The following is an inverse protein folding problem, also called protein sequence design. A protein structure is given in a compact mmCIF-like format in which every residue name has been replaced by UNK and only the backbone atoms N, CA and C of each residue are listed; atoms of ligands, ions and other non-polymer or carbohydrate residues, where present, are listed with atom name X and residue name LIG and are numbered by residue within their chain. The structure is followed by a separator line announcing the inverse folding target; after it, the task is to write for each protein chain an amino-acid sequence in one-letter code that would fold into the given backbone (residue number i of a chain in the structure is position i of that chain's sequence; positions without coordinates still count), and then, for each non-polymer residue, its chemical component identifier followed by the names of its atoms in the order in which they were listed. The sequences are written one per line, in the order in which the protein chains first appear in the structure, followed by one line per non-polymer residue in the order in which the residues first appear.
data_IF_387616697273
#
_entry.id   IF_387616697273
#
_cell.length_a   1.000
_cell.length_b   1.000
_cell.length_c   1.000
_cell.angle_alpha   90.00
_cell.angle_beta   90.00
_cell.angle_gamma   90.00
#
_symmetry.space_group_name_H-M   'P 1'
#
loop_
_entity.id
_entity.type
_entity.pdbx_description
1 polymer ?
#
# COMPACT_ATOMS: atom_id res chain seq x y z
N UNK A 1 -22.00 -26.34 -53.90
CA UNK A 1 -21.50 -25.09 -54.92
C UNK A 1 -20.06 -26.03 -54.32
N UNK A 2 -19.42 -26.85 -55.52
CA UNK A 2 -18.12 -27.30 -55.63
C UNK A 2 -17.01 -27.31 -54.43
N UNK A 3 -16.28 -28.31 -53.81
CA UNK A 3 -15.48 -29.33 -54.09
C UNK A 3 -14.26 -28.64 -54.40
N UNK A 4 -13.08 -29.45 -53.54
CA UNK A 4 -12.33 -30.75 -53.40
C UNK A 4 -11.22 -30.31 -53.10
N UNK A 5 -10.55 -31.36 -52.07
CA UNK A 5 -9.03 -31.97 -52.23
C UNK A 5 -7.87 -31.07 -52.00
N UNK A 6 -7.17 -31.93 -51.66
CA UNK A 6 -6.47 -33.11 -51.45
C UNK A 6 -5.70 -33.25 -50.48
N UNK A 7 -5.06 -33.88 -49.37
CA UNK A 7 -4.46 -35.33 -50.03
C UNK A 7 -2.73 -34.44 -49.75
N UNK A 8 -1.61 -34.89 -48.86
CA UNK A 8 -0.77 -36.04 -48.34
C UNK A 8 0.53 -36.22 -48.26
N UNK A 9 1.23 -36.60 -47.10
CA UNK A 9 1.45 -38.13 -47.24
C UNK A 9 2.44 -38.29 -46.15
N UNK A 10 2.06 -39.12 -45.11
CA UNK A 10 2.68 -40.36 -43.97
C UNK A 10 3.83 -40.98 -44.96
N UNK A 11 5.00 -41.34 -44.85
CA UNK A 11 5.42 -42.66 -45.29
C UNK A 11 6.42 -43.23 -44.66
N UNK A 12 6.45 -44.56 -43.73
CA UNK A 12 7.29 -45.09 -43.27
C UNK A 12 7.60 -46.22 -43.33
N UNK A 13 8.93 -46.24 -42.99
CA UNK A 13 10.19 -47.50 -42.83
C UNK A 13 9.67 -48.50 -44.59
N UNK A 14 11.11 -48.73 -44.47
CA UNK A 14 11.71 -49.79 -43.48
C UNK A 14 13.43 -50.21 -44.36
N UNK A 15 14.20 -50.91 -42.90
CA UNK A 15 14.63 -52.26 -42.98
C UNK A 15 15.77 -52.86 -43.68
N UNK A 16 17.02 -53.41 -42.81
CA UNK A 16 18.26 -54.26 -43.34
C UNK A 16 19.17 -53.81 -43.84
N UNK A 17 20.45 -54.24 -43.88
CA UNK A 17 21.20 -55.15 -43.32
C UNK A 17 22.89 -54.98 -42.95
N UNK A 18 22.99 -55.87 -42.28
CA UNK A 18 24.47 -56.18 -42.01
C UNK A 18 25.65 -55.59 -42.90
N UNK A 19 26.84 -55.88 -42.55
CA UNK A 19 28.37 -55.82 -42.97
C UNK A 19 29.60 -55.33 -42.40
N UNK A 20 30.41 -56.55 -42.19
CA UNK A 20 31.30 -56.78 -41.05
C UNK A 20 32.83 -56.30 -41.87
N UNK A 21 33.90 -56.05 -41.23
CA UNK A 21 35.51 -55.95 -41.35
C UNK A 21 36.17 -54.53 -41.39
N UNK A 22 37.07 -53.87 -40.40
CA UNK A 22 38.20 -54.96 -40.34
C UNK A 22 38.38 -53.77 -38.95
N UNK A 23 39.36 -54.43 -37.83
CA UNK A 23 40.21 -53.80 -37.12
C UNK A 23 41.41 -53.27 -37.55
N UNK A 24 41.99 -52.04 -37.50
CA UNK A 24 43.08 -51.53 -37.21
C UNK A 24 43.46 -51.05 -35.75
N UNK A 25 43.75 -51.68 -34.82
CA UNK A 25 44.39 -50.90 -33.65
C UNK A 25 45.22 -50.28 -33.49
N UNK A 26 45.51 -49.28 -33.72
CA UNK A 26 46.27 -48.27 -33.60
C UNK A 26 45.74 -47.89 -31.95
N UNK A 27 47.13 -48.37 -31.36
CA UNK A 27 47.26 -48.10 -29.91
C UNK A 27 47.70 -46.41 -29.68
N UNK A 28 46.20 -45.80 -29.27
CA UNK A 28 46.53 -43.75 -29.16
C UNK A 28 46.67 -43.58 -27.63
N UNK A 29 47.84 -43.60 -26.62
CA UNK A 29 47.64 -43.29 -25.39
C UNK A 29 46.10 -42.13 -25.32
N UNK A 30 46.02 -42.70 -24.15
CA UNK A 30 44.51 -41.34 -23.89
C UNK A 30 45.50 -39.86 -23.20
N UNK A 31 45.34 -38.85 -24.36
CA UNK A 31 45.57 -37.80 -24.35
C UNK A 31 44.64 -37.05 -23.41
N UNK A 32 44.72 -37.05 -21.76
CA UNK A 32 44.17 -36.90 -20.71
C UNK A 32 43.23 -35.42 -21.39
N UNK A 33 42.00 -35.56 -21.58
CA UNK A 33 41.10 -34.23 -22.02
C UNK A 33 41.47 -33.47 -20.88
N UNK A 34 42.32 -32.05 -20.96
CA UNK A 34 42.13 -31.11 -19.54
C UNK A 34 40.64 -30.68 -19.56
N UNK A 35 40.68 -30.99 -18.29
CA UNK A 35 38.97 -30.38 -17.44
C UNK A 35 39.03 -29.19 -17.69
N UNK A 36 38.00 -28.53 -18.55
CA UNK A 36 38.06 -27.58 -18.57
C UNK A 36 37.88 -26.80 -17.29
N UNK A 37 38.79 -25.77 -16.92
CA UNK A 37 38.76 -24.86 -15.61
C UNK A 37 37.37 -24.68 -15.74
N UNK A 38 36.52 -24.60 -14.37
CA UNK A 38 35.04 -24.27 -14.24
C UNK A 38 35.46 -22.63 -14.74
N UNK A 39 34.55 -22.25 -15.55
CA UNK A 39 33.83 -20.96 -15.89
C UNK A 39 33.85 -19.99 -14.52
N UNK A 40 35.04 -18.93 -14.70
CA UNK A 40 35.03 -17.83 -13.48
C UNK A 40 33.55 -17.71 -12.98
N UNK A 41 33.11 -18.00 -12.22
CA UNK A 41 31.81 -17.85 -11.60
C UNK A 41 32.11 -16.19 -11.21
N UNK A 42 31.03 -16.04 -12.46
CA UNK A 42 31.38 -13.89 -12.37
C UNK A 42 30.61 -13.09 -11.14
N UNK A 43 31.51 -12.99 -9.96
CA UNK A 43 31.07 -12.28 -8.51
C UNK A 43 30.32 -10.95 -8.85
N UNK A 44 28.81 -11.13 -8.89
CA UNK A 44 28.28 -10.08 -9.24
C UNK A 44 28.50 -9.08 -8.60
N UNK A 45 29.76 -8.59 -7.84
CA UNK A 45 30.48 -7.55 -7.17
C UNK A 45 31.18 -6.77 -8.71
N UNK A 46 31.81 -7.67 -9.55
CA UNK A 46 32.00 -7.26 -10.71
C UNK A 46 31.54 -6.91 -11.82
N UNK A 47 30.28 -6.46 -11.88
CA UNK A 47 29.20 -6.29 -12.72
C UNK A 47 29.34 -4.44 -12.93
N UNK A 48 29.94 -4.59 -14.24
CA UNK A 48 30.13 -3.16 -14.70
C UNK A 48 28.97 -1.76 -14.22
N UNK A 49 28.41 -1.04 -13.85
CA UNK A 49 27.46 -0.39 -13.68
C UNK A 49 27.84 0.80 -14.34
N UNK A 50 28.80 1.88 -14.41
CA UNK A 50 28.99 2.72 -15.39
C UNK A 50 30.20 3.23 -15.83
N UNK A 51 30.44 3.50 -16.77
CA UNK A 51 31.70 4.42 -17.01
C UNK A 51 31.68 6.09 -17.40
N UNK A 52 33.00 6.54 -16.41
CA UNK A 52 33.12 7.93 -16.02
C UNK A 52 34.19 8.09 -16.63
N UNK A 53 34.62 9.08 -17.57
CA UNK A 53 35.99 9.49 -18.58
C UNK A 53 36.90 8.17 -18.54
N UNK A 54 35.94 6.95 -18.76
CA UNK A 54 36.72 6.00 -19.23
C UNK A 54 36.77 5.06 -18.24
N UNK A 55 36.76 5.27 -16.74
CA UNK A 55 37.01 4.56 -15.33
C UNK A 55 35.72 4.05 -15.45
N UNK A 56 35.97 2.59 -14.82
CA UNK A 56 34.69 1.84 -14.54
C UNK A 56 34.45 2.10 -13.06
N UNK A 57 32.82 1.96 -13.16
CA UNK A 57 32.21 2.05 -11.88
C UNK A 57 31.81 0.60 -11.81
N UNK A 58 31.69 -0.41 -10.99
CA UNK A 58 31.74 -1.83 -10.61
C UNK A 58 29.97 -1.80 -9.45
N UNK A 59 29.48 -2.50 -9.34
CA UNK A 59 28.13 -2.53 -8.62
C UNK A 59 29.06 -2.82 -7.42
N UNK A 60 30.27 -3.23 -6.89
CA UNK A 60 31.09 -3.64 -5.56
C UNK A 60 31.62 -2.05 -4.93
N UNK A 61 31.47 -0.90 -6.09
CA UNK A 61 31.76 0.40 -5.75
C UNK A 61 30.30 1.05 -4.78
N UNK A 62 29.05 0.70 -5.35
CA UNK A 62 28.23 1.02 -4.95
C UNK A 62 26.92 0.75 -3.93
N UNK A 63 27.61 -0.93 -4.02
CA UNK A 63 26.99 -1.72 -3.18
C UNK A 63 26.57 -1.68 -1.21
N UNK A 64 27.39 -0.64 -0.73
CA UNK A 64 27.86 -0.27 0.48
C UNK A 64 26.95 0.44 1.03
N UNK A 65 26.70 1.97 -0.23
CA UNK A 65 25.94 3.33 -0.22
C UNK A 65 25.01 2.67 -0.44
N UNK A 66 24.38 1.88 -1.62
CA UNK A 66 23.08 1.25 -1.70
C UNK A 66 22.30 0.56 -0.64
N UNK A 67 23.01 -0.40 0.26
CA UNK A 67 23.20 -0.66 1.47
C UNK A 67 22.23 -0.07 3.01
N UNK A 68 23.36 1.51 2.59
CA UNK A 68 23.07 2.61 3.60
C UNK A 68 22.18 2.91 3.40
N UNK A 69 21.68 3.17 2.05
CA UNK A 69 20.31 4.00 1.35
C UNK A 69 19.15 3.51 1.48
N UNK A 70 18.90 1.86 1.67
CA UNK A 70 17.34 1.48 1.38
C UNK A 70 18.06 -0.21 1.92
N UNK A 71 19.16 -0.80 2.27
CA UNK A 71 19.15 -2.10 2.77
C UNK A 71 18.44 -2.59 3.87
N UNK A 72 18.19 -1.76 5.15
CA UNK A 72 17.15 -2.23 5.83
C UNK A 72 15.83 -1.83 5.68
N UNK A 73 14.93 -1.55 4.60
CA UNK A 73 13.83 -1.28 3.95
C UNK A 73 13.76 -2.66 2.79
N UNK A 74 14.57 -3.04 2.58
CA UNK A 74 15.02 -4.56 1.07
C UNK A 74 15.07 -5.41 2.40
N UNK A 75 15.92 -5.23 3.42
CA UNK A 75 15.97 -7.00 4.29
C UNK A 75 14.41 -7.29 4.89
N UNK A 76 13.08 -5.88 5.25
CA UNK A 76 12.13 -5.73 5.96
C UNK A 76 11.18 -6.96 4.95
N UNK A 77 11.46 -5.89 3.51
CA UNK A 77 10.23 -6.43 2.28
C UNK A 77 11.08 -8.15 2.58
N UNK A 78 12.20 -8.51 2.56
CA UNK A 78 12.82 -9.91 1.88
C UNK A 78 12.10 -10.70 2.96
N UNK A 79 12.48 -10.23 4.62
CA UNK A 79 11.63 -10.77 5.41
C UNK A 79 10.10 -11.31 5.64
N UNK A 80 9.58 -10.16 5.15
CA UNK A 80 8.15 -10.07 4.67
C UNK A 80 7.61 -11.42 4.11
N UNK A 81 8.29 -11.41 2.69
CA UNK A 81 7.94 -12.21 1.48
C UNK A 81 8.30 -13.71 2.02
N UNK A 82 9.25 -14.20 2.70
CA UNK A 82 9.93 -15.10 3.26
C UNK A 82 8.46 -15.88 4.66
N UNK A 83 7.98 -14.80 5.59
CA UNK A 83 6.85 -15.34 6.33
C UNK A 83 5.67 -15.12 5.76
N UNK A 84 5.66 -14.31 4.42
CA UNK A 84 3.87 -14.63 4.10
C UNK A 84 3.92 -15.94 2.94
N UNK A 85 5.13 -16.34 2.33
CA UNK A 85 4.79 -17.30 1.73
C UNK A 85 4.94 -18.49 2.80
N UNK A 86 5.86 -18.71 4.49
CA UNK A 86 5.31 -19.97 5.22
C UNK A 86 3.95 -19.64 5.65
N UNK A 87 2.90 -18.48 5.76
CA UNK A 87 1.74 -18.23 6.26
C UNK A 87 0.74 -19.12 5.02
N UNK A 88 1.48 -18.57 4.20
CA UNK A 88 0.17 -19.21 2.56
C UNK A 88 0.44 -20.30 2.54
N UNK A 89 1.41 -21.16 3.27
CA UNK A 89 1.89 -22.74 3.12
C UNK A 89 0.79 -23.19 3.94
N UNK A 90 1.04 -22.61 4.90
CA UNK A 90 0.50 -23.32 6.61
C UNK A 90 -0.73 -22.66 6.37
N UNK A 91 -1.85 -21.93 5.38
CA UNK A 91 -3.67 -22.23 5.24
C UNK A 91 -3.65 -22.38 3.99
N UNK A 92 -2.42 -23.36 3.00
CA UNK A 92 -2.69 -24.05 1.65
C UNK A 92 -3.22 -23.25 1.20
N UNK A 93 -3.20 -21.66 0.86
CA UNK A 93 -3.68 -20.70 -0.07
C UNK A 93 -2.40 -20.43 -0.81
N UNK A 94 -2.56 -20.07 -2.16
CA UNK A 94 -1.52 -19.86 -3.26
C UNK A 94 -2.09 -18.21 -3.86
N UNK A 95 -1.16 -17.85 -4.04
CA UNK A 95 -1.12 -16.26 -4.69
C UNK A 95 -0.95 -16.52 -5.74
N UNK A 96 -1.89 -16.37 -6.48
CA UNK A 96 -1.93 -16.14 -8.14
C UNK A 96 -1.88 -14.65 -8.98
N UNK A 97 -1.29 -14.54 -10.20
CA UNK A 97 -1.31 -13.84 -11.01
C UNK A 97 -2.60 -12.71 -10.97
N UNK A 98 -4.16 -13.41 -10.77
CA UNK A 98 -5.43 -12.89 -11.20
C UNK A 98 -5.37 -11.84 -9.75
N UNK A 99 -4.75 -12.53 -8.55
CA UNK A 99 -4.93 -11.72 -7.58
C UNK A 99 -3.83 -10.27 -7.39
N UNK A 100 -2.84 -10.47 -7.64
CA UNK A 100 -1.77 -9.85 -7.83
C UNK A 100 -2.53 -8.14 -9.05
N UNK A 101 -3.29 -8.87 -9.79
CA UNK A 101 -4.22 -7.65 -11.02
C UNK A 101 -4.98 -7.20 -9.95
N UNK A 102 -5.73 -8.02 -9.12
CA UNK A 102 -7.00 -7.52 -8.80
C UNK A 102 -6.08 -6.45 -7.48
N UNK A 103 -4.83 -6.47 -6.98
CA UNK A 103 -4.59 -5.50 -6.25
C UNK A 103 -4.23 -4.04 -6.85
N UNK A 104 -3.95 -4.41 -8.32
CA UNK A 104 -3.20 -3.04 -9.33
C UNK A 104 -4.30 -2.28 -9.63
N UNK A 105 -5.57 -3.00 -9.81
CA UNK A 105 -6.72 -2.73 -10.20
C UNK A 105 -7.59 -1.71 -9.18
N UNK A 106 -7.36 -2.52 -7.49
CA UNK A 106 -8.15 -1.80 -6.41
C UNK A 106 -7.10 -0.44 -6.23
N UNK A 107 -5.71 -0.51 -6.34
CA UNK A 107 -4.98 0.70 -6.30
C UNK A 107 -5.59 1.78 -7.15
N UNK A 108 -5.14 1.70 -8.78
CA UNK A 108 -5.92 2.35 -9.91
C UNK A 108 -7.33 3.03 -8.99
N UNK A 109 -7.87 2.31 -8.74
CA UNK A 109 -9.34 3.04 -8.33
C UNK A 109 -9.18 4.18 -7.43
N UNK A 110 -9.01 3.69 -6.46
CA UNK A 110 -8.20 4.70 -5.39
C UNK A 110 -7.13 5.88 -5.92
N UNK A 111 -6.95 6.11 -7.30
CA UNK A 111 -5.95 6.77 -7.51
C UNK A 111 -7.04 8.11 -8.06
N UNK A 112 -7.67 7.71 -9.47
CA UNK A 112 -9.32 7.83 -9.62
C UNK A 112 -9.95 7.24 -10.75
N UNK A 113 -11.13 7.71 -10.59
CA UNK A 113 -12.32 7.11 -11.25
C UNK A 113 -11.55 7.22 -13.24
N UNK A 114 -11.14 8.23 -13.21
CA UNK A 114 -10.79 7.97 -15.12
C UNK A 114 -9.42 7.16 -14.92
N UNK A 115 -9.37 6.40 -16.14
CA UNK A 115 -8.29 5.01 -15.71
C UNK A 115 -6.97 5.68 -16.92
N UNK A 116 -7.34 6.83 -17.47
CA UNK A 116 -5.95 7.58 -17.63
C UNK A 116 -5.75 8.66 -17.13
N UNK A 117 -6.27 8.94 -16.32
CA UNK A 117 -5.67 9.78 -14.94
C UNK A 117 -4.99 8.94 -14.02
N UNK A 118 -5.77 7.60 -13.46
CA UNK A 118 -5.16 6.77 -12.51
C UNK A 118 -3.70 6.12 -12.73
N UNK A 119 -3.85 5.91 -14.40
CA UNK A 119 -2.17 5.15 -14.77
C UNK A 119 -1.40 6.36 -14.83
N UNK A 120 -1.82 7.69 -15.40
CA UNK A 120 -0.80 8.75 -15.29
C UNK A 120 -0.33 9.09 -13.03
N UNK A 121 -1.36 9.08 -12.49
CA UNK A 121 -0.59 8.75 -11.46
C UNK A 121 0.20 7.84 -11.00
N UNK A 122 -0.34 6.58 -11.28
CA UNK A 122 0.62 5.58 -10.46
C UNK A 122 1.64 5.39 -11.00
N UNK A 123 1.82 6.24 -12.70
CA UNK A 123 3.48 6.41 -13.11
C UNK A 123 4.52 7.40 -12.32
N UNK A 124 3.60 8.39 -11.83
CA UNK A 124 4.03 9.18 -11.12
C UNK A 124 4.11 8.93 -9.81
N UNK A 125 3.38 8.36 -9.06
CA UNK A 125 3.84 7.96 -7.85
C UNK A 125 5.24 6.45 -7.56
N UNK A 126 4.48 5.67 -8.34
CA UNK A 126 5.94 4.68 -8.85
C UNK A 126 7.79 5.77 -8.76
N UNK A 127 7.58 6.43 -9.73
CA UNK A 127 8.55 7.56 -9.97
C UNK A 127 9.25 7.74 -8.36
N UNK A 128 8.54 8.56 -7.93
CA UNK A 128 8.68 9.53 -6.64
C UNK A 128 8.90 8.58 -5.45
N UNK A 129 8.45 7.31 -5.13
CA UNK A 129 8.51 6.35 -4.34
C UNK A 129 9.62 5.35 -4.81
N UNK A 130 10.71 5.52 -6.05
CA UNK A 130 11.20 4.43 -6.35
C UNK A 130 11.36 3.40 -6.92
N UNK A 131 9.84 2.84 -7.58
CA UNK A 131 9.52 1.64 -7.67
C UNK A 131 9.62 1.18 -9.09
N UNK A 132 10.83 0.56 -9.26
CA UNK A 132 10.77 0.06 -10.30
C UNK A 132 10.03 -0.96 -10.63
N UNK A 133 9.93 -1.95 -11.76
CA UNK A 133 9.14 -2.87 -12.15
C UNK A 133 9.20 -4.32 -11.32
N UNK A 134 10.40 -4.57 -10.93
CA UNK A 134 10.71 -5.85 -9.96
C UNK A 134 9.66 -5.77 -8.14
N UNK A 135 10.30 -4.31 -8.25
CA UNK A 135 9.78 -3.57 -6.24
C UNK A 135 8.23 -3.43 -6.60
N UNK A 136 7.51 -3.04 -7.70
CA UNK A 136 6.15 -2.71 -8.00
C UNK A 136 5.32 -4.23 -7.74
N UNK A 137 6.26 -5.08 -8.97
CA UNK A 137 5.50 -6.43 -8.85
C UNK A 137 5.58 -7.25 -7.86
N UNK A 138 6.60 -7.33 -6.84
CA UNK A 138 7.02 -7.72 -5.18
C UNK A 138 5.42 -7.23 -4.42
N UNK A 139 5.87 -5.42 -4.48
CA UNK A 139 4.50 -5.14 -3.52
C UNK A 139 3.27 -5.54 -3.97
N UNK A 140 2.64 -5.40 -5.06
CA UNK A 140 1.71 -6.40 -5.78
C UNK A 140 1.40 -7.35 -4.84
N UNK A 141 2.28 -8.57 -4.87
CA UNK A 141 2.08 -9.43 -4.71
C UNK A 141 2.17 -9.73 -3.15
N UNK A 142 2.60 -9.16 -2.69
CA UNK A 142 2.37 -8.62 -0.88
C UNK A 142 0.93 -8.42 -0.94
N UNK A 143 0.35 -7.34 -1.13
CA UNK A 143 -0.52 -6.89 -1.29
C UNK A 143 -1.07 -7.98 -1.31
N UNK A 144 -1.45 -8.71 -2.47
CA UNK A 144 -2.49 -10.13 -2.42
C UNK A 144 -2.23 -10.75 -2.03
N UNK A 145 -0.81 -11.70 -0.98
CA UNK A 145 -1.28 -12.26 0.03
C UNK A 145 -1.55 -12.02 1.37
N UNK A 146 -1.02 -10.72 1.97
CA UNK A 146 -1.69 -10.09 2.78
C UNK A 146 -3.11 -9.87 2.67
N UNK A 147 -3.75 -9.63 1.55
CA UNK A 147 -5.17 -10.11 1.44
C UNK A 147 -6.39 -11.07 1.51
N UNK A 148 -5.34 -12.03 0.85
CA UNK A 148 -5.94 -13.63 0.70
C UNK A 148 -5.65 -13.87 2.19
N UNK A 149 -5.05 -13.54 2.99
CA UNK A 149 -4.57 -14.49 4.28
C UNK A 149 -5.95 -13.57 5.76
N UNK A 150 -6.49 -12.29 5.18
CA UNK A 150 -7.19 -11.80 6.17
C UNK A 150 -8.38 -11.76 5.63
N UNK A 151 -8.98 -11.63 4.27
CA UNK A 151 -10.23 -11.36 4.23
C UNK A 151 -11.46 -12.86 4.34
N UNK A 152 -11.02 -13.44 4.94
CA UNK A 152 -12.00 -14.89 5.65
C UNK A 152 -12.16 -14.04 6.89
N UNK A 153 -11.54 -13.69 7.37
CA UNK A 153 -11.66 -13.07 8.88
C UNK A 153 -12.40 -11.64 9.59
N UNK A 154 -12.94 -10.94 7.90
CA UNK A 154 -13.49 -9.97 7.86
C UNK A 154 -14.68 -9.87 8.28
N UNK A 155 -15.18 -9.32 9.59
CA UNK A 155 -16.63 -9.54 10.29
C UNK A 155 -17.20 -8.21 9.72
N UNK A 156 -18.59 -7.89 8.95
CA UNK A 156 -19.62 -7.31 8.84
C UNK A 156 -20.42 -7.10 9.83
N UNK A 157 -19.61 -5.99 10.58
CA UNK A 157 -20.77 -5.60 11.47
C UNK A 157 -21.82 -5.09 11.63
N UNK A 158 -23.16 -4.45 11.87
CA UNK A 158 -23.90 -3.82 11.99
C UNK A 158 -23.40 -2.20 11.96
N UNK A 159 -22.88 -2.11 13.03
CA UNK A 159 -22.12 -0.88 13.79
C UNK A 159 -21.57 -0.34 12.66
N UNK A 160 -20.81 -0.89 12.18
CA UNK A 160 -20.04 -0.58 11.28
C UNK A 160 -20.65 -0.08 9.49
N UNK A 161 -21.49 -0.99 9.63
CA UNK A 161 -22.58 -0.80 8.12
C UNK A 161 -23.06 0.64 8.55
N UNK A 162 -23.71 0.89 9.46
CA UNK A 162 -24.73 1.94 10.21
C UNK A 162 -23.22 3.28 9.98
N UNK A 163 -22.35 2.96 10.09
CA UNK A 163 -20.79 3.79 10.10
C UNK A 163 -20.92 4.29 8.78
N UNK A 164 -20.94 2.84 8.05
CA UNK A 164 -19.94 3.41 6.89
C UNK A 164 -21.31 3.98 5.55
N UNK A 165 -22.38 3.86 6.33
CA UNK A 165 -23.90 4.01 5.57
C UNK A 165 -24.07 5.43 6.06
N UNK A 166 -23.64 6.00 6.64
CA UNK A 166 -23.59 7.41 7.65
C UNK A 166 -22.63 7.97 6.91
N UNK A 167 -21.36 7.69 6.62
CA UNK A 167 -20.31 8.57 6.14
C UNK A 167 -20.63 8.66 4.36
N UNK A 168 -21.24 7.98 3.77
CA UNK A 168 -21.66 8.15 2.27
C UNK A 168 -22.57 9.06 2.07
N UNK A 169 -23.81 8.70 2.91
CA UNK A 169 -24.83 9.12 2.43
C UNK A 169 -25.72 9.89 3.65
N UNK A 170 -25.01 9.75 4.31
CA UNK A 170 -25.86 10.93 6.01
C UNK A 170 -25.64 11.96 5.75
N UNK A 171 -26.19 13.01 6.71
CA UNK A 171 -26.04 14.24 6.94
C UNK A 171 -24.60 15.06 7.47
N UNK A 172 -24.28 15.74 6.47
CA UNK A 172 -22.77 16.04 6.91
C UNK A 172 -22.48 17.79 7.04
N UNK A 173 -21.78 17.20 8.90
CA UNK A 173 -21.89 19.15 9.42
C UNK A 173 -20.34 19.52 8.81
N UNK A 174 -20.31 20.98 7.94
CA UNK A 174 -19.56 21.90 7.70
C UNK A 174 -19.16 22.53 9.33
N UNK A 175 -17.73 22.47 9.75
CA UNK A 175 -17.75 23.01 11.08
C UNK A 175 -16.20 23.76 10.65
N UNK A 176 -16.07 24.43 11.93
CA UNK A 176 -14.60 25.26 11.98
C UNK A 176 -13.93 24.26 13.04
N UNK A 177 -12.91 24.26 13.17
CA UNK A 177 -12.02 23.69 14.57
C UNK A 177 -11.03 25.32 14.97
N UNK A 178 -10.60 25.11 16.53
CA UNK A 178 -9.60 25.70 17.08
C UNK A 178 -8.87 24.66 18.06
N UNK A 179 -7.73 24.23 17.58
CA UNK A 179 -7.03 23.62 19.32
C UNK A 179 -6.28 24.32 19.94
N UNK A 180 -6.37 24.50 21.21
CA UNK A 180 -5.20 25.28 21.86
C UNK A 180 -4.54 24.14 22.96
N UNK A 181 -3.58 24.94 23.43
CA UNK A 181 -2.86 23.86 24.67
C UNK A 181 -3.15 23.82 25.85
N UNK A 182 -4.60 24.97 26.41
CA UNK A 182 -4.66 24.60 27.62
C UNK A 182 -6.63 25.29 27.88
N UNK A 183 -6.88 24.85 29.31
CA UNK A 183 -8.23 25.43 29.09
C UNK A 183 -8.59 27.11 29.28
N UNK A 184 -7.67 27.96 29.69
CA UNK A 184 -7.61 29.52 29.82
C UNK A 184 -7.42 30.19 28.39
N UNK A 185 -6.70 29.35 27.73
CA UNK A 185 -6.77 29.77 26.31
C UNK A 185 -7.83 29.44 26.02
N UNK A 186 -8.76 28.46 25.72
CA UNK A 186 -9.68 27.97 25.29
C UNK A 186 -10.69 29.06 25.82
N UNK A 187 -10.99 28.89 26.71
CA UNK A 187 -12.09 30.59 27.25
C UNK A 187 -11.53 31.49 26.50
N UNK A 188 -10.59 32.17 26.82
CA UNK A 188 -10.64 33.34 26.16
C UNK A 188 -10.61 33.07 24.28
N UNK A 189 -10.55 32.26 23.72
CA UNK A 189 -11.45 32.02 22.51
C UNK A 189 -12.34 32.18 22.46
N UNK A 190 -13.24 31.87 23.14
CA UNK A 190 -14.64 31.84 23.13
C UNK A 190 -15.22 33.30 23.42
N UNK A 191 -14.48 33.47 24.78
CA UNK A 191 -15.10 34.99 24.99
C UNK A 191 -14.58 35.77 23.46
N UNK A 192 -13.01 35.84 22.87
CA UNK A 192 -13.12 36.62 21.57
C UNK A 192 -14.27 36.65 20.59
N UNK A 193 -14.89 35.40 20.22
CA UNK A 193 -15.68 34.88 19.22
C UNK A 193 -16.91 35.45 19.61
N UNK A 194 -17.25 34.99 20.87
CA UNK A 194 -18.81 35.86 21.72
C UNK A 194 -18.38 37.03 21.96
N UNK A 195 -17.40 38.26 21.81
CA UNK A 195 -17.30 39.37 21.56
C UNK A 195 -17.46 39.93 20.58
N UNK A 196 -17.70 39.00 19.37
CA UNK A 196 -18.17 39.67 17.54
C UNK A 196 -16.88 39.15 16.90
N UNK A 197 -15.94 38.56 16.92
CA UNK A 197 -15.22 38.81 16.21
C UNK A 197 -15.34 37.35 15.46
N UNK A 198 -14.51 37.60 14.12
CA UNK A 198 -14.86 36.16 13.45
C UNK A 198 -13.75 35.46 13.57
N UNK A 199 -14.64 33.83 14.11
CA UNK A 199 -13.84 32.56 14.10
C UNK A 199 -12.65 32.16 13.68
N UNK A 200 -12.50 32.26 12.46
CA UNK A 200 -11.18 32.30 11.45
C UNK A 200 -10.29 33.37 11.93
N UNK A 201 -10.69 34.22 12.15
CA UNK A 201 -9.55 35.20 12.15
C UNK A 201 -8.79 35.15 14.16
N UNK A 202 -9.77 34.44 14.75
CA UNK A 202 -9.37 34.16 15.91
C UNK A 202 -8.46 32.49 15.80
N UNK A 203 -8.69 31.94 15.21
CA UNK A 203 -8.12 30.85 15.08
C UNK A 203 -6.49 31.08 14.32
N UNK A 204 -6.68 31.46 13.60
CA UNK A 204 -5.23 32.30 13.05
C UNK A 204 -4.31 32.92 14.22
N UNK A 205 -5.02 33.35 14.93
CA UNK A 205 -4.13 33.66 16.16
C UNK A 205 -3.78 33.03 17.23
N UNK A 206 -4.57 31.99 17.73
CA UNK A 206 -4.31 31.27 19.12
C UNK A 206 -4.39 29.91 18.61
N UNK A 207 -5.18 29.26 17.61
CA UNK A 207 -4.88 27.85 17.06
C UNK A 207 -3.57 27.49 17.13
N UNK A 208 -3.09 26.54 17.44
CA UNK A 208 -2.29 25.20 17.61
C UNK A 208 -2.19 23.95 16.50
N UNK A 209 -3.83 24.14 15.76
CA UNK A 209 -4.01 23.01 14.64
C UNK A 209 -3.31 23.41 13.51
N UNK A 210 -3.33 22.50 12.09
CA UNK A 210 -2.48 22.91 11.32
C UNK A 210 -3.58 23.56 10.43
N UNK A 211 -4.71 23.50 10.44
CA UNK A 211 -5.70 24.26 9.47
C UNK A 211 -6.16 25.74 10.33
N UNK A 212 -5.20 25.95 11.57
CA UNK A 212 -5.77 27.28 12.52
C UNK A 212 -5.30 28.73 11.42
N UNK A 213 -3.95 28.65 10.80
CA UNK A 213 -3.74 29.29 9.98
C UNK A 213 -5.29 29.67 8.57
N UNK A 214 -5.61 28.50 7.91
CA UNK A 214 -7.21 28.65 7.03
C UNK A 214 -8.09 29.12 7.96
N UNK A 215 -8.20 29.24 8.90
CA UNK A 215 -9.38 29.57 9.86
C UNK A 215 -9.88 28.67 10.60
N UNK A 216 -9.24 27.22 10.54
CA UNK A 216 -10.29 26.24 11.26
C UNK A 216 -10.56 25.19 10.25
N UNK A 217 -10.64 25.61 9.18
CA UNK A 217 -11.33 24.88 7.89
C UNK A 217 -11.15 23.19 7.78
N UNK A 218 -12.26 22.73 8.06
CA UNK A 218 -12.62 21.31 8.26
C UNK A 218 -12.81 20.59 7.03
N UNK A 219 -12.65 19.16 6.38
CA UNK A 219 -13.96 18.56 5.84
C UNK A 219 -14.86 18.40 5.81
N UNK A 220 -16.01 18.15 5.29
CA UNK A 220 -17.23 18.05 6.27
C UNK A 220 -17.37 16.56 6.98
N UNK A 221 -18.20 16.31 8.28
CA UNK A 221 -18.04 15.48 8.85
C UNK A 221 -19.32 14.89 9.50
N UNK A 222 -19.56 13.75 8.59
CA UNK A 222 -20.27 12.50 9.03
C UNK A 222 -20.68 12.41 10.54
N UNK A 223 -21.79 11.72 11.21
CA UNK A 223 -22.51 12.13 12.36
C UNK A 223 -21.13 10.70 13.14
N UNK A 224 -21.35 9.41 12.29
CA UNK A 224 -20.91 8.07 12.62
C UNK A 224 -19.22 8.16 11.66
N UNK A 225 -18.76 8.69 11.28
CA UNK A 225 -17.57 8.97 10.98
C UNK A 225 -16.44 8.50 12.00
N UNK A 226 -15.70 7.23 11.80
CA UNK A 226 -14.75 6.87 13.15
C UNK A 226 -13.35 7.72 12.99
N UNK A 227 -13.09 8.76 12.10
CA UNK A 227 -11.86 9.22 12.17
C UNK A 227 -11.77 10.17 13.27
N UNK A 228 -13.24 10.46 13.67
CA UNK A 228 -13.72 11.30 14.64
C UNK A 228 -13.68 11.12 16.43
N UNK A 229 -13.16 11.50 17.10
CA UNK A 229 -13.32 10.89 18.23
C UNK A 229 -15.16 11.15 18.96
N UNK A 230 -15.37 10.17 19.14
CA UNK A 230 -17.23 10.36 19.97
C UNK A 230 -17.33 11.48 20.55
N UNK A 231 -16.54 11.67 21.42
CA UNK A 231 -16.77 13.29 22.08
C UNK A 231 -17.05 13.86 21.47
N UNK A 232 -16.17 14.30 20.59
CA UNK A 232 -16.06 15.50 19.33
C UNK A 232 -17.44 15.27 17.92
N UNK A 233 -17.89 13.85 17.48
CA UNK A 233 -18.95 13.95 17.26
C UNK A 233 -20.59 14.38 17.66
N UNK A 234 -20.84 13.50 18.78
CA UNK A 234 -21.63 14.02 19.79
C UNK A 234 -21.45 15.61 19.87
N UNK A 235 -20.85 16.38 19.87
CA UNK A 235 -20.65 17.88 20.61
C UNK A 235 -21.06 18.47 19.18
N UNK A 236 -20.51 17.87 18.05
CA UNK A 236 -20.86 19.29 17.00
C UNK A 236 -22.41 18.68 16.32
N UNK A 237 -22.42 17.47 16.35
CA UNK A 237 -23.79 17.61 15.59
C UNK A 237 -24.61 17.66 17.48
N UNK A 238 -24.97 18.22 18.22
CA UNK A 238 -25.40 18.36 19.33
C UNK A 238 -25.87 20.37 19.35
N UNK A 239 -25.06 20.51 18.30
CA UNK A 239 -25.35 22.41 17.79
C UNK A 239 -26.42 22.36 17.00
N UNK A 240 -27.71 23.05 17.31
CA UNK A 240 -28.66 23.38 16.71
C UNK A 240 -28.72 23.81 15.49
N UNK A 241 -27.84 25.34 15.53
CA UNK A 241 -27.64 26.40 14.96
C UNK A 241 -26.58 26.80 13.66
N UNK A 242 -26.16 27.14 12.39
CA UNK A 242 -24.89 27.85 12.73
C UNK A 242 -24.88 28.84 13.03
N UNK A 243 -23.38 29.09 13.44
CA UNK A 243 -23.08 29.96 14.04
C UNK A 243 -22.86 29.99 15.83
N UNK A 244 -23.23 28.07 16.27
CA UNK A 244 -23.08 28.04 17.70
C UNK A 244 -21.25 27.14 17.49
N UNK A 245 -21.27 27.44 19.10
CA UNK A 245 -19.95 27.20 19.26
C UNK A 245 -20.23 25.97 20.14
N UNK A 246 -19.36 24.75 20.19
CA UNK A 246 -18.90 23.73 21.22
C UNK A 246 -18.59 24.55 22.53
N UNK A 247 -18.58 23.80 23.68
CA UNK A 247 -17.57 24.19 24.96
C UNK A 247 -16.23 23.53 24.73
N UNK A 248 -15.28 23.97 24.99
CA UNK A 248 -13.84 23.21 24.86
C UNK A 248 -13.81 21.86 25.26
N UNK A 249 -14.14 20.96 24.03
CA UNK A 249 -13.36 19.14 24.65
C UNK A 249 -12.12 19.34 24.54
N UNK A 250 -11.86 18.24 25.70
CA UNK A 250 -9.97 18.00 25.81
C UNK A 250 -10.53 16.62 24.99
N UNK A 251 -9.37 16.36 24.71
CA UNK A 251 -8.49 15.42 23.59
C UNK A 251 -7.10 15.41 23.73
N UNK A 252 -6.76 14.18 23.93
CA UNK A 252 -5.13 14.21 24.19
C UNK A 252 -4.56 15.38 25.04
N UNK A 253 -4.70 15.60 25.82
CA UNK A 253 -4.44 17.20 26.74
C UNK A 253 -4.53 18.10 26.19
N UNK A 254 -5.17 18.21 24.85
CA UNK A 254 -5.47 19.69 24.49
C UNK A 254 -7.00 19.68 24.45
N UNK A 255 -7.22 21.30 24.15
CA UNK A 255 -8.33 21.41 24.49
C UNK A 255 -9.30 22.22 22.57
N UNK A 256 -10.07 21.30 22.16
CA UNK A 256 -11.07 21.70 20.71
C UNK A 256 -12.01 22.94 21.10
N UNK A 257 -12.44 23.42 20.13
CA UNK A 257 -13.91 23.96 20.01
C UNK A 257 -14.13 24.09 18.57
N UNK A 258 -15.28 23.79 18.79
CA UNK A 258 -15.86 23.66 16.79
C UNK A 258 -16.78 24.73 16.72
N UNK A 259 -17.10 24.99 15.80
CA UNK A 259 -17.80 25.87 15.29
C UNK A 259 -18.63 25.46 14.11
N UNK A 260 -20.02 25.35 14.00
CA UNK A 260 -20.87 24.73 13.26
C UNK A 260 -21.35 25.78 12.02
N UNK A 261 -21.25 25.74 10.68
CA UNK A 261 -20.66 26.54 9.93
C UNK A 261 -22.81 26.22 9.17
N UNK A 262 -22.49 25.40 8.70
CA UNK A 262 -23.64 24.59 8.02
C UNK A 262 -23.86 23.24 7.66
N UNK A 263 -25.23 22.76 7.23
CA UNK A 263 -25.41 21.27 7.04
C UNK A 263 -25.19 20.89 5.48
N UNK A 264 -24.85 19.63 5.27
CA UNK A 264 -25.26 19.44 3.85
C UNK A 264 -25.94 18.12 4.14
N UNK A 265 -27.24 17.94 3.57
CA UNK A 265 -28.33 16.99 4.13
C UNK A 265 -28.39 15.76 3.42
N UNK A 266 -28.23 14.39 4.25
CA UNK A 266 -28.39 13.29 3.69
C UNK A 266 -28.72 13.36 2.06
N UNK A 267 -28.18 11.96 1.15
CA UNK A 267 -28.38 12.12 0.38
C UNK A 267 -29.83 11.73 -0.63
N UNK A 268 -30.44 11.11 0.40
CA UNK A 268 -31.78 10.69 0.32
C UNK A 268 -31.74 9.08 -0.30
N UNK A 269 -30.73 8.45 -0.57
CA UNK A 269 -30.57 7.15 -0.69
C UNK A 269 -31.05 6.41 0.88
N UNK A 270 -31.67 5.54 0.37
CA UNK A 270 -31.98 4.23 1.59
C UNK A 270 -31.06 3.24 1.94
N UNK A 271 -30.82 2.59 2.99
CA UNK A 271 -29.93 1.60 3.41
C UNK A 271 -29.68 0.30 2.08
N UNK A 272 -30.95 0.01 2.00
CA UNK A 272 -31.38 -1.17 1.15
C UNK A 272 -30.87 -0.84 -0.31
N UNK A 273 -31.15 0.68 -0.92
CA UNK A 273 -30.42 0.44 -2.18
C UNK A 273 -28.94 0.30 -1.85
N UNK A 274 -28.01 0.98 -0.85
CA UNK A 274 -26.99 1.27 -1.02
C UNK A 274 -25.78 0.34 -0.37
N UNK A 275 -26.75 -0.70 -0.14
CA UNK A 275 -26.03 -2.04 1.07
C UNK A 275 -24.84 -2.37 0.50
N UNK A 276 -25.14 -2.75 -0.93
CA UNK A 276 -23.84 -3.62 -1.44
C UNK A 276 -22.66 -2.91 -1.91
N UNK A 277 -23.22 -1.55 -2.08
CA UNK A 277 -21.92 -0.24 -1.45
C UNK A 277 -21.33 -0.24 -0.61
N UNK A 278 -22.07 -0.11 0.49
CA UNK A 278 -21.65 -0.08 2.02
C UNK A 278 -20.65 -0.95 2.10
N UNK A 279 -21.62 -2.27 2.22
CA UNK A 279 -20.56 -3.65 2.40
C UNK A 279 -19.15 -3.66 1.89
N UNK A 280 -18.85 -2.81 0.57
CA UNK A 280 -17.62 -3.26 -0.24
C UNK A 280 -16.90 -2.37 0.19
N UNK A 281 -17.38 -1.12 0.57
CA UNK A 281 -16.22 -0.20 1.60
C UNK A 281 -15.61 -0.43 2.45
N UNK A 282 -16.92 -1.09 3.54
CA UNK A 282 -16.75 -1.09 4.40
C UNK A 282 -15.63 -2.33 4.61
N UNK A 283 -15.81 -3.28 3.63
CA UNK A 283 -14.87 -4.21 3.66
C UNK A 283 -13.62 -4.09 3.35
N UNK A 284 -13.01 -3.35 2.49
CA UNK A 284 -12.20 -2.85 1.80
C UNK A 284 -11.31 -2.04 3.17
N UNK A 285 -12.43 -0.75 3.85
CA UNK A 285 -11.44 -0.35 5.02
C UNK A 285 -11.04 -1.68 5.74
N UNK A 286 -12.05 -2.70 6.47
CA UNK A 286 -11.54 -3.33 7.47
C UNK A 286 -10.37 -4.68 6.80
N UNK A 287 -10.16 -4.65 5.63
CA UNK A 287 -9.15 -5.60 4.70
C UNK A 287 -8.02 -4.62 5.04
N UNK A 288 -8.11 -3.53 4.88
CA UNK A 288 -6.84 -2.46 4.70
C UNK A 288 -6.20 -2.29 6.39
N UNK A 289 -7.38 -2.02 7.26
CA UNK A 289 -6.32 -2.64 8.74
C UNK A 289 -5.95 -3.48 9.27
N UNK A 290 -6.48 -4.70 9.06
CA UNK A 290 -6.20 -6.13 8.83
C UNK A 290 -5.13 -6.35 7.99
N UNK A 291 -4.60 -6.14 6.91
CA UNK A 291 -3.33 -6.12 6.46
C UNK A 291 -2.50 -5.60 6.68
N UNK A 292 -2.81 -3.81 6.98
CA UNK A 292 -1.27 -3.15 7.77
C UNK A 292 -1.28 -3.48 9.07
N UNK A 293 -1.87 -4.41 10.09
CA UNK A 293 -1.85 -5.06 11.33
C UNK A 293 -0.44 -6.15 10.86
N UNK A 294 -1.43 -7.10 9.80
CA UNK A 294 -0.01 -8.23 9.45
C UNK A 294 0.87 -7.88 9.15
N UNK A 295 1.08 -7.02 8.29
CA UNK A 295 2.04 -6.67 7.47
C UNK A 295 2.83 -6.18 8.43
N UNK A 296 2.86 -4.99 9.57
CA UNK A 296 3.79 -4.45 10.65
C UNK A 296 4.33 -6.34 11.47
N UNK A 297 3.36 -6.91 11.67
CA UNK A 297 3.77 -8.30 12.39
C UNK A 297 4.80 -8.74 11.73
N UNK A 298 4.40 -9.33 10.38
CA UNK A 298 5.33 -10.12 9.84
C UNK A 298 6.63 -9.15 9.05
N UNK A 299 6.81 -8.34 8.88
CA UNK A 299 7.62 -7.32 8.48
C UNK A 299 9.05 -7.20 10.07
N UNK A 300 8.69 -7.51 11.01
CA UNK A 300 9.68 -6.92 12.40
C UNK A 300 10.95 -8.04 12.10
N UNK A 301 12.17 -7.42 12.27
CA UNK A 301 13.27 -8.26 12.35
C UNK A 301 13.14 -8.88 13.88
N UNK A 302 12.51 -8.93 14.36
CA UNK A 302 12.39 -10.38 15.51
C UNK A 302 12.43 -11.59 15.10
N UNK A 303 13.67 -12.17 16.22
CA UNK A 303 13.78 -13.43 15.98
C UNK A 303 14.64 -13.79 14.57
N UNK A 304 14.84 -12.68 13.65
CA UNK A 304 15.50 -12.55 12.16
C UNK A 304 17.08 -12.76 13.17
N UNK A 305 18.11 -13.74 12.64
CA UNK A 305 19.36 -13.56 12.82
C UNK A 305 20.30 -12.82 11.77
N UNK A 306 20.56 -11.71 11.58
CA UNK A 306 21.48 -11.02 10.82
C UNK A 306 23.01 -11.27 10.93
N UNK A 307 23.78 -11.72 10.19
CA UNK A 307 24.98 -12.30 9.74
C UNK A 307 26.06 -11.05 9.11
N UNK A 308 25.75 -10.02 8.01
CA UNK A 308 26.10 -9.16 7.28
C UNK A 308 25.53 -7.68 8.48
N UNK A 309 27.02 -7.54 9.09
CA UNK A 309 26.73 -6.27 9.69
C UNK A 309 27.24 -4.96 9.06
N UNK A 310 26.43 -4.95 7.88
CA UNK A 310 26.19 -3.63 6.65
C UNK A 310 24.48 -3.90 6.72
N UNK A 311 24.04 -4.66 7.40
CA UNK A 311 22.40 -4.03 7.61
C UNK A 311 22.33 -4.15 9.63
N UNK A 312 23.40 -3.66 10.17
CA UNK A 312 22.99 -3.45 11.89
C UNK A 312 23.21 -2.40 11.87
N UNK A 313 23.00 -1.60 10.54
CA UNK A 313 23.10 0.09 11.06
C UNK A 313 21.76 0.91 11.51
N UNK A 314 21.82 1.25 12.74
CA UNK A 314 20.99 2.00 13.32
C UNK A 314 19.81 2.68 12.30
N UNK A 315 18.88 2.83 12.23
CA UNK A 315 18.08 4.25 11.40
C UNK A 315 17.88 5.41 12.13
N UNK A 316 18.71 6.91 10.60
CA UNK A 316 18.84 7.89 11.21
C UNK A 316 17.40 8.22 11.83
#
# INVERSE_FOLDING_TARGET
MRAQLQLSRTVLFPLCLLGACAQVSTTQHPIARPVAAPAPVVRNSDALVALVDGQSITFATVETPLIEAGGTQALRDAVLDERLSDECARRHVEVTAALCDAERTLLLETLSNDPREADELLRSLRATRGLGATRFAALLARNAALRLLVQQDIVMDDEGLRATFDTLHGPKRIARVAVVADLPTAERFLALVNGGRAFGDVAAELSIDASGPRGGILPPMAALDPSWPSSVRRAVFALQSPGELTLPILDHARYAIFLFVSETPASGVTFETARADTERVLRHSRERLAMDGLARTLSSLDGVTIFDRRFDAPTP
#
